data_IF_490092134275
#
_entry.id   IF_490092134275
#
_cell.length_a   1.000
_cell.length_b   1.000
_cell.length_c   1.000
_cell.angle_alpha   90.00
_cell.angle_beta   90.00
_cell.angle_gamma   90.00
#
_symmetry.space_group_name_H-M   'P 1'
#
loop_
_entity.id
_entity.type
_entity.pdbx_description
1 polymer ?
#
# COMPACT_ATOMS: atom_id res chain seq x y z
N UNK A 1 5.44 13.94 -12.22
CA UNK A 1 5.14 12.85 -11.39
C UNK A 1 3.07 13.26 -11.78
N UNK A 2 3.27 11.56 -12.60
CA UNK A 2 1.97 11.39 -13.23
C UNK A 2 0.96 10.85 -11.58
N UNK A 3 0.70 11.61 -10.83
CA UNK A 3 -0.64 10.54 -10.12
C UNK A 3 -1.72 9.97 -10.92
N UNK A 4 -2.09 8.63 -10.70
CA UNK A 4 -3.26 8.15 -11.11
C UNK A 4 -3.95 8.66 -11.32
N UNK A 5 -5.28 8.21 -11.98
CA UNK A 5 -6.47 8.44 -12.38
C UNK A 5 -7.35 8.29 -11.18
N UNK A 6 -7.53 9.61 -10.40
CA UNK A 6 -8.15 9.83 -9.19
C UNK A 6 -9.09 8.30 -8.61
N UNK A 7 -9.94 8.34 -10.34
CA UNK A 7 -10.86 7.00 -9.96
C UNK A 7 -10.26 5.50 -10.15
N UNK A 8 -9.28 5.28 -10.33
CA UNK A 8 -8.74 3.76 -9.92
C UNK A 8 -8.17 3.80 -8.17
N UNK A 9 -7.52 4.53 -7.86
CA UNK A 9 -7.49 4.75 -6.39
C UNK A 9 -9.16 4.73 -5.75
N UNK A 10 -9.83 5.17 -6.48
CA UNK A 10 -11.41 5.36 -5.63
C UNK A 10 -11.71 3.84 -5.74
N UNK A 11 -11.58 3.38 -6.75
CA UNK A 11 -12.11 1.84 -7.19
C UNK A 11 -11.70 1.08 -6.47
N UNK A 12 -10.12 1.06 -6.10
CA UNK A 12 -9.66 0.27 -5.06
C UNK A 12 -9.90 0.34 -3.74
N UNK A 13 -10.27 1.44 -3.46
CA UNK A 13 -10.75 2.42 -2.38
C UNK A 13 -11.88 2.25 -1.70
N UNK A 14 -13.17 1.76 -2.66
CA UNK A 14 -14.78 1.27 -2.38
C UNK A 14 -14.16 -0.31 -2.30
N UNK A 15 -13.62 -1.23 -3.15
CA UNK A 15 -13.57 -2.22 -2.78
C UNK A 15 -13.12 -3.14 -1.07
N UNK A 16 -12.28 -2.08 -0.58
CA UNK A 16 -11.96 -1.74 0.57
C UNK A 16 -13.42 -1.87 1.63
N UNK A 17 -13.99 -1.12 1.14
CA UNK A 17 -15.16 -0.63 2.40
C UNK A 17 -16.38 -2.25 2.66
N UNK A 18 -15.78 -2.95 2.11
CA UNK A 18 -16.64 -4.16 2.24
C UNK A 18 -17.42 -4.17 4.20
N UNK A 19 -18.43 -5.56 4.32
CA UNK A 19 -18.91 -6.12 5.44
C UNK A 19 -17.95 -5.92 6.55
N UNK A 20 -16.62 -6.40 6.05
CA UNK A 20 -15.32 -6.73 6.72
C UNK A 20 -14.16 -4.91 7.38
N UNK A 21 -15.10 -4.24 6.63
CA UNK A 21 -14.13 -3.28 6.38
C UNK A 21 -14.52 -2.10 7.91
N UNK A 22 -15.39 -2.67 8.91
CA UNK A 22 -15.91 -1.79 9.99
C UNK A 22 -14.76 -1.63 10.66
N UNK A 23 -13.91 -0.67 10.84
CA UNK A 23 -13.14 0.05 11.94
C UNK A 23 -11.59 -0.14 10.74
N UNK A 24 -10.48 0.47 10.27
CA UNK A 24 -9.34 0.43 10.24
C UNK A 24 -8.75 0.11 11.56
N UNK A 25 -7.45 -0.87 11.91
CA UNK A 25 -6.59 -1.00 12.98
C UNK A 25 -6.61 0.27 13.69
N UNK A 26 -5.87 0.38 15.45
CA UNK A 26 -6.13 1.40 15.88
C UNK A 26 -4.84 1.72 15.42
N UNK A 27 -4.71 3.61 14.61
CA UNK A 27 -3.72 4.10 14.30
C UNK A 27 -3.45 4.09 13.11
N UNK A 28 -4.44 3.62 11.87
CA UNK A 28 -4.33 3.96 10.58
C UNK A 28 -5.75 4.70 10.55
N UNK A 29 -5.63 5.55 9.26
CA UNK A 29 -6.73 6.69 8.89
C UNK A 29 -6.75 6.24 7.28
N UNK A 30 -8.19 6.89 6.74
CA UNK A 30 -8.21 6.66 5.44
C UNK A 30 -8.23 7.47 4.40
N UNK A 31 -7.15 8.77 4.86
CA UNK A 31 -6.68 9.44 4.24
C UNK A 31 -5.11 8.93 3.79
N UNK A 32 -4.95 8.50 4.70
CA UNK A 32 -3.43 7.50 4.60
C UNK A 32 -3.50 6.45 4.23
N UNK A 33 -4.04 5.95 4.45
CA UNK A 33 -4.65 4.73 3.40
C UNK A 33 -4.76 4.99 1.91
N UNK A 34 -5.65 5.47 1.69
CA UNK A 34 -5.84 6.24 0.14
C UNK A 34 -4.53 6.89 -0.37
N UNK A 35 -3.29 7.27 0.34
CA UNK A 35 -2.46 7.83 -0.08
C UNK A 35 -1.41 6.74 -0.56
N UNK A 36 -1.30 5.81 0.39
CA UNK A 36 -0.70 4.42 0.30
C UNK A 36 -1.42 3.73 -0.88
N UNK A 37 -2.25 3.47 -1.08
CA UNK A 37 -2.77 2.61 -2.31
C UNK A 37 -2.96 3.50 -3.54
N UNK A 38 -2.55 4.80 -3.72
CA UNK A 38 -2.21 5.87 -4.63
C UNK A 38 -1.10 5.31 -4.99
N UNK A 39 0.10 4.61 -4.26
CA UNK A 39 1.63 5.07 -4.48
C UNK A 39 1.65 3.60 -4.78
N UNK A 40 0.88 2.37 -4.86
CA UNK A 40 0.69 1.45 -5.58
C UNK A 40 0.26 1.52 -6.98
N UNK A 41 -0.28 2.78 -7.16
CA UNK A 41 -0.46 2.16 -8.51
C UNK A 41 0.47 2.17 -9.88
N UNK A 42 -0.17 1.16 -10.91
CA UNK A 42 0.44 0.89 -12.02
C UNK A 42 1.53 -0.70 -11.91
N UNK A 43 2.09 -1.19 -12.48
CA UNK A 43 2.47 -2.60 -12.49
C UNK A 43 3.79 -2.67 -11.64
N UNK A 44 4.39 -1.83 -10.86
CA UNK A 44 5.44 -2.03 -10.48
C UNK A 44 5.21 -2.17 -9.06
N UNK A 45 5.85 -3.21 -8.80
CA UNK A 45 5.78 -3.44 -7.11
C UNK A 45 6.69 -2.51 -6.64
N UNK A 46 6.38 -2.22 -5.10
CA UNK A 46 7.01 -1.05 -4.44
C UNK A 46 7.43 -1.77 -3.24
N UNK A 47 8.50 -1.42 -2.38
CA UNK A 47 8.82 -1.80 -1.19
C UNK A 47 8.83 -0.78 -0.33
N UNK A 48 8.24 -1.06 0.92
CA UNK A 48 7.97 0.09 2.17
C UNK A 48 8.71 1.22 2.04
N UNK A 49 9.75 1.26 1.63
CA UNK A 49 10.95 2.36 1.74
C UNK A 49 10.37 3.28 0.26
N UNK A 50 9.83 3.29 -0.36
CA UNK A 50 9.63 3.53 -2.10
C UNK A 50 8.46 4.37 -1.72
N UNK A 51 7.42 3.15 -1.28
CA UNK A 51 5.39 3.50 -0.69
C UNK A 51 5.99 5.20 0.50
N UNK A 52 7.05 4.77 1.18
CA UNK A 52 7.06 5.87 2.37
C UNK A 52 7.38 6.95 2.07
N UNK A 53 8.54 7.12 0.89
CA UNK A 53 8.92 8.32 -0.13
C UNK A 53 8.23 8.72 -0.69
N UNK A 54 7.05 8.09 -1.07
CA UNK A 54 5.98 8.64 -2.64
C UNK A 54 4.86 8.93 -1.16
N UNK A 55 4.55 8.84 -0.39
CA UNK A 55 3.42 8.93 0.74
C UNK A 55 3.48 10.02 1.87
N UNK A 56 4.68 10.11 2.15
CA UNK A 56 5.55 11.33 3.11
C UNK A 56 4.84 10.96 3.99
N UNK A 57 5.38 9.66 4.48
CA UNK A 57 5.39 8.92 5.79
C UNK A 57 6.71 8.15 6.26
N UNK A 58 6.75 7.54 7.77
CA UNK A 58 7.37 7.15 8.06
C UNK A 58 7.96 5.55 7.41
N UNK A 59 8.55 4.73 7.15
CA UNK A 59 8.74 3.38 6.67
C UNK A 59 7.93 2.35 7.46
N UNK A 60 7.98 2.50 8.89
CA UNK A 60 7.46 1.99 10.11
C UNK A 60 5.36 2.08 9.55
N UNK A 61 5.06 2.97 9.47
CA UNK A 61 4.10 3.68 8.67
C UNK A 61 3.44 3.04 7.84
N UNK A 62 4.60 3.04 6.65
CA UNK A 62 4.27 2.55 5.32
C UNK A 62 3.82 1.40 5.54
N UNK A 63 4.81 0.45 6.26
CA UNK A 63 4.66 -1.11 6.38
C UNK A 63 3.46 -1.02 7.34
N UNK A 64 2.63 -0.65 8.13
CA UNK A 64 1.67 -1.14 8.74
C UNK A 64 0.55 -0.87 7.65
N UNK A 65 0.32 0.07 6.79
CA UNK A 65 -1.21 0.21 5.09
C UNK A 65 -0.57 -0.75 4.61
N UNK A 66 0.72 -1.60 4.39
CA UNK A 66 0.70 -2.48 3.38
C UNK A 66 0.70 -3.83 3.67
N UNK A 67 1.05 -4.09 5.05
CA UNK A 67 0.37 -5.38 5.82
C UNK A 67 -1.11 -5.26 5.87
N UNK A 68 -2.13 -4.15 6.59
CA UNK A 68 -2.78 -4.07 6.09
C UNK A 68 -3.54 -4.04 4.78
N UNK A 69 -3.25 -3.72 3.56
CA UNK A 69 -3.39 -4.22 2.70
C UNK A 69 -3.67 -5.64 2.13
N UNK A 70 -2.43 -6.07 2.81
CA UNK A 70 -1.84 -7.58 1.99
C UNK A 70 -3.20 -8.40 3.10
N UNK A 71 -3.45 -8.16 4.46
CA UNK A 71 -4.55 -8.88 5.29
C UNK A 71 -6.08 -8.40 4.71
N UNK A 72 -5.88 -7.72 4.01
CA UNK A 72 -7.60 -7.19 3.02
C UNK A 72 -7.50 -7.71 1.81
N UNK A 73 -6.45 -8.29 1.28
CA UNK A 73 -6.59 -8.95 -0.28
C UNK A 73 -6.47 -8.19 -1.16
N UNK A 74 -5.73 -7.19 -1.20
CA UNK A 74 -5.34 -5.96 -1.85
C UNK A 74 -4.50 -5.69 -2.23
N UNK A 75 -3.02 -6.57 -1.47
CA UNK A 75 -1.79 -6.43 -2.03
C UNK A 75 -1.14 -7.87 -2.17
N UNK A 76 -0.53 -7.84 -2.67
CA UNK A 76 0.42 -9.39 -2.87
C UNK A 76 1.83 -8.80 -2.38
N UNK A 77 2.55 -9.16 -1.33
CA UNK A 77 3.58 -9.40 -1.06
C UNK A 77 4.81 -9.99 -1.39
N UNK A 78 5.93 -9.91 -2.01
CA UNK A 78 6.76 -11.03 -2.20
C UNK A 78 8.29 -10.30 -1.73
N UNK A 79 9.32 -11.49 -2.21
CA UNK A 79 10.17 -10.84 -1.80
C UNK A 79 10.94 -10.44 -3.19
N UNK A 80 11.73 -9.42 -3.14
CA UNK A 80 12.55 -9.05 -4.15
C UNK A 80 14.14 -8.72 -3.54
N UNK A 81 14.74 -9.36 -4.31
CA UNK A 81 15.81 -10.18 -4.06
C UNK A 81 17.13 -8.61 -5.16
N UNK A 82 17.36 -8.00 -4.14
CA UNK A 82 17.93 -6.91 -4.71
C UNK A 82 19.24 -6.57 -4.50
N UNK A 83 19.77 -6.34 -3.68
CA UNK A 83 21.57 -6.18 -2.74
C UNK A 83 22.09 -7.23 -2.09
N UNK A 84 22.89 -7.60 -1.64
CA UNK A 84 23.44 -8.66 -1.06
C UNK A 84 23.19 -8.27 0.82
N UNK A 85 22.61 -8.80 1.53
CA UNK A 85 22.10 -9.06 2.76
C UNK A 85 21.34 -8.79 3.44
N UNK A 86 19.50 -8.55 2.82
CA UNK A 86 18.90 -8.71 2.88
C UNK A 86 17.45 -8.92 2.30
N UNK A 87 16.53 -9.51 1.62
CA UNK A 87 15.45 -9.88 0.67
C UNK A 87 14.84 -8.22 1.17
N UNK A 88 14.63 -7.31 0.50
CA UNK A 88 13.17 -6.66 0.85
C UNK A 88 11.93 -7.06 0.44
N UNK A 89 11.05 -6.19 1.05
CA UNK A 89 9.47 -7.16 0.65
C UNK A 89 9.04 -6.20 -0.41
N UNK A 90 8.61 -6.61 -1.56
CA UNK A 90 7.45 -5.56 -2.53
C UNK A 90 6.47 -5.81 -2.34
N UNK A 91 5.32 -5.01 -2.66
CA UNK A 91 4.26 -5.10 -2.48
C UNK A 91 3.81 -4.34 -3.87
N UNK A 92 2.54 -5.18 -4.43
CA UNK A 92 2.31 -4.95 -5.45
C UNK A 92 0.06 -4.85 -4.92
N UNK A 93 -0.33 -4.20 -5.83
CA UNK A 93 -2.31 -4.49 -5.73
C UNK A 93 -2.51 -5.59 -6.07
N UNK A 94 -3.38 -6.16 -5.51
CA UNK A 94 -3.84 -7.51 -6.11
C UNK A 94 -4.71 -7.72 -7.24
#
# INVERSE_FOLDING_TARGET
MRWPAQHEVDRMFATLRGPAAHTLPKGLDEQTLRTVLGSLTGDAGRSASEVARLAGISRVTARRYLEYLVAAERAVRTPRYGSPGRPEMEYRPA
#
